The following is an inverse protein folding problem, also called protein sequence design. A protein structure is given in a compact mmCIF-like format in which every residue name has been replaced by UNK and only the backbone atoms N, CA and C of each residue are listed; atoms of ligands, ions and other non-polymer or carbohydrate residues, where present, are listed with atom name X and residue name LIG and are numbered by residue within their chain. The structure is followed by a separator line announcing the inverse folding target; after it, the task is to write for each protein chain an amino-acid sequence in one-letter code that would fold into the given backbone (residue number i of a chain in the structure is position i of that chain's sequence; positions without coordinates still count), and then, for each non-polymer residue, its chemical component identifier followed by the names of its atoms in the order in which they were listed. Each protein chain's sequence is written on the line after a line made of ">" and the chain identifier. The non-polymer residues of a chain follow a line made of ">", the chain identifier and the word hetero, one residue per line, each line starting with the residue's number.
data_IF_207799659958
#
_entry.id   IF_207799659958
#
_cell.length_a   1.000
_cell.length_b   1.000
_cell.length_c   1.000
_cell.angle_alpha   90.00
_cell.angle_beta   90.00
_cell.angle_gamma   90.00
#
_symmetry.space_group_name_H-M   'P 1'
#
loop_
_entity.id
_entity.type
_entity.pdbx_description
1 polymer ?
#
# COMPACT_ATOMS: atom_id res chain seq x y z
N UNK A 1 8.44 22.14 81.27
CA UNK A 1 9.31 21.98 80.46
C UNK A 1 9.63 20.78 79.49
N UNK A 2 8.57 20.63 78.41
CA UNK A 2 9.95 20.74 77.13
C UNK A 2 10.55 19.51 76.91
N UNK A 3 10.01 19.03 75.36
CA UNK A 3 9.35 19.15 74.46
C UNK A 3 9.47 17.48 73.26
N UNK A 4 8.61 17.88 72.45
CA UNK A 4 8.02 17.16 71.49
C UNK A 4 9.02 16.48 70.55
N UNK A 5 9.17 15.35 69.75
CA UNK A 5 9.58 15.04 68.60
C UNK A 5 9.25 15.05 67.89
N UNK A 6 9.79 15.64 66.72
CA UNK A 6 9.25 15.57 65.34
C UNK A 6 9.91 14.51 64.34
N UNK A 7 9.00 13.94 63.58
CA UNK A 7 9.27 13.20 62.47
C UNK A 7 9.98 13.70 61.23
N UNK A 8 10.99 13.24 60.25
CA UNK A 8 10.71 13.64 59.31
C UNK A 8 10.36 13.08 58.27
N UNK A 9 9.53 13.84 57.58
CA UNK A 9 9.10 13.69 56.52
C UNK A 9 10.23 13.35 54.87
N UNK A 10 10.27 12.17 54.23
CA UNK A 10 10.85 11.74 53.41
C UNK A 10 9.94 11.56 52.20
N UNK A 11 9.82 12.69 51.03
CA UNK A 11 9.36 13.15 50.35
C UNK A 11 10.60 13.70 49.24
N UNK A 12 11.31 13.10 48.47
CA UNK A 12 11.88 13.37 47.26
C UNK A 12 13.10 12.59 46.76
N UNK A 13 12.01 11.71 45.99
CA UNK A 13 13.03 10.66 45.13
C UNK A 13 11.88 10.35 43.67
N UNK A 14 11.12 10.01 43.72
CA UNK A 14 9.88 9.43 43.02
C UNK A 14 9.46 10.66 41.91
N UNK A 15 9.88 11.72 41.90
CA UNK A 15 9.26 12.89 40.71
C UNK A 15 10.29 13.28 39.73
N UNK A 16 11.95 12.65 39.73
CA UNK A 16 12.66 13.37 38.42
C UNK A 16 12.35 11.61 37.51
N UNK A 17 12.25 10.60 38.22
CA UNK A 17 12.05 9.12 37.63
C UNK A 17 10.47 9.87 36.56
N UNK A 18 9.61 9.75 37.19
CA UNK A 18 8.21 9.94 36.28
C UNK A 18 8.64 11.57 35.19
N UNK A 19 9.17 12.45 35.42
CA UNK A 19 9.47 13.34 34.45
C UNK A 19 9.97 12.76 32.82
N UNK A 20 10.82 11.75 33.71
CA UNK A 20 11.86 11.36 32.75
C UNK A 20 11.39 10.38 31.73
N UNK A 21 10.26 9.57 32.20
CA UNK A 21 9.53 8.53 31.74
C UNK A 21 8.16 9.13 30.65
N UNK A 22 8.09 10.15 31.26
CA UNK A 22 6.81 11.05 30.38
C UNK A 22 7.55 11.40 29.32
N UNK A 23 8.91 12.06 29.61
CA UNK A 23 9.55 12.92 28.57
C UNK A 23 9.89 11.87 27.46
N UNK A 24 10.38 10.66 27.24
CA UNK A 24 10.57 9.20 26.57
C UNK A 24 9.39 9.09 26.31
N UNK A 25 8.46 8.13 27.23
CA UNK A 25 7.10 8.07 26.18
C UNK A 25 6.41 9.88 25.06
N UNK A 26 6.97 10.75 25.36
CA UNK A 26 6.96 11.86 24.74
C UNK A 26 7.57 11.67 23.31
N UNK A 27 8.41 11.05 23.15
CA UNK A 27 9.37 11.37 22.30
C UNK A 27 9.01 9.82 21.36
N UNK A 28 9.11 9.19 21.76
CA UNK A 28 8.97 7.31 21.24
C UNK A 28 7.21 7.98 20.37
N UNK A 29 6.38 8.39 21.33
CA UNK A 29 4.71 8.86 20.57
C UNK A 29 4.83 9.83 19.54
N UNK A 30 6.00 10.62 19.52
CA UNK A 30 6.34 11.56 18.13
C UNK A 30 7.35 10.96 17.26
N UNK A 31 8.16 10.24 17.58
CA UNK A 31 8.93 9.24 16.52
C UNK A 31 7.89 8.05 15.95
N UNK A 32 6.88 7.42 16.32
CA UNK A 32 5.96 6.60 15.91
C UNK A 32 5.27 7.69 15.00
N UNK A 33 4.83 8.86 15.74
CA UNK A 33 4.00 9.89 14.57
C UNK A 33 4.22 10.29 12.96
N UNK A 34 5.83 9.82 13.21
CA UNK A 34 6.99 10.16 11.94
C UNK A 34 7.37 9.26 10.94
N UNK A 35 6.06 8.06 11.61
CA UNK A 35 7.05 6.61 10.49
C UNK A 35 6.05 6.59 9.42
N UNK A 36 7.01 6.47 8.20
CA UNK A 36 6.52 6.76 6.74
C UNK A 36 5.75 5.32 6.88
N UNK A 37 4.82 5.35 6.75
CA UNK A 37 3.90 4.12 6.21
C UNK A 37 4.64 3.24 5.21
N UNK A 38 5.41 2.56 4.40
CA UNK A 38 5.55 1.73 3.50
C UNK A 38 4.50 1.91 2.63
N UNK A 39 4.45 2.42 1.55
CA UNK A 39 3.50 2.79 0.08
C UNK A 39 3.83 1.25 -0.23
N UNK A 40 2.58 0.53 -0.10
CA UNK A 40 2.55 -0.54 -1.08
C UNK A 40 2.45 -0.05 -2.18
N UNK A 41 3.75 -0.07 -3.09
CA UNK A 41 3.39 0.52 -4.65
C UNK A 41 2.82 -0.54 -5.53
N UNK A 42 0.98 -0.62 -5.65
CA UNK A 42 0.38 -1.39 -6.50
C UNK A 42 1.34 -1.28 -8.06
N UNK A 43 1.26 -2.66 -8.55
CA UNK A 43 1.49 -2.52 -9.92
C UNK A 43 0.55 -2.10 -10.51
N UNK A 44 1.39 -0.79 -11.46
CA UNK A 44 0.05 -0.26 -12.70
C UNK A 44 -0.24 -1.28 -13.85
N UNK A 45 -0.69 -2.31 -14.26
CA UNK A 45 -0.70 -2.35 -15.32
C UNK A 45 -1.61 -1.39 -16.45
N UNK A 46 -0.72 -1.45 -17.06
CA UNK A 46 -1.04 -0.53 -18.13
C UNK A 46 -2.62 -0.81 -18.93
N UNK A 47 -3.50 0.04 -18.64
CA UNK A 47 -4.77 0.14 -18.85
C UNK A 47 -4.66 0.57 -20.63
N UNK A 48 -5.21 -0.69 -21.18
CA UNK A 48 -5.62 -1.05 -22.76
C UNK A 48 -6.12 0.28 -22.91
N UNK A 49 -5.91 1.53 -24.14
CA UNK A 49 -6.85 2.72 -24.53
C UNK A 49 -8.38 1.79 -24.76
N UNK A 50 -9.61 3.01 -24.54
CA UNK A 50 -10.63 2.24 -24.88
C UNK A 50 -11.12 1.85 -26.26
N UNK A 51 -10.23 2.29 -27.36
CA UNK A 51 -10.20 1.68 -28.74
C UNK A 51 -9.07 0.92 -28.49
N UNK A 52 -8.38 0.23 -27.93
CA UNK A 52 -7.12 -0.86 -27.49
C UNK A 52 -8.25 -1.62 -27.20
N UNK A 53 -7.99 -3.48 -27.77
CA UNK A 53 -8.48 -4.41 -27.06
C UNK A 53 -6.92 -5.70 -26.78
N UNK A 54 -6.24 -5.68 -27.57
CA UNK A 54 -4.88 -5.76 -27.16
C UNK A 54 -3.59 -5.43 -26.89
N UNK A 55 -3.21 -5.94 -26.09
CA UNK A 55 -1.64 -5.57 -25.56
C UNK A 55 -0.57 -6.40 -25.07
N UNK A 56 -0.01 -6.86 -26.57
CA UNK A 56 1.13 -7.76 -26.30
C UNK A 56 2.44 -7.48 -26.04
N UNK A 57 2.80 -7.17 -24.95
CA UNK A 57 3.95 -6.88 -24.26
C UNK A 57 4.98 -7.95 -24.08
N UNK A 58 4.68 -9.06 -24.28
CA UNK A 58 5.38 -10.52 -24.10
C UNK A 58 5.98 -10.78 -25.39
N UNK A 59 4.93 -10.37 -26.41
CA UNK A 59 5.22 -10.88 -28.25
C UNK A 59 5.20 -12.19 -28.20
N UNK A 60 3.79 -12.82 -27.62
CA UNK A 60 3.63 -14.23 -27.65
C UNK A 60 2.16 -14.35 -28.30
N UNK A 61 1.64 -13.69 -29.01
CA UNK A 61 0.87 -13.51 -30.32
C UNK A 61 1.09 -13.27 -31.48
N UNK A 62 0.80 -13.65 -32.32
CA UNK A 62 0.58 -14.00 -33.88
C UNK A 62 -0.49 -12.25 -34.43
N UNK A 63 0.12 -11.98 -35.32
CA UNK A 63 -1.19 -11.14 -35.47
C UNK A 63 -2.55 -11.13 -36.36
N UNK A 64 -2.80 -12.16 -36.62
CA UNK A 64 -3.95 -12.81 -36.95
C UNK A 64 -4.80 -13.16 -35.82
N UNK A 65 -3.96 -13.80 -34.70
CA UNK A 65 -4.79 -13.99 -33.35
C UNK A 65 -5.20 -12.88 -32.70
N UNK A 66 -4.08 -11.44 -33.17
CA UNK A 66 -4.86 -10.13 -32.48
C UNK A 66 -5.97 -9.68 -32.95
N UNK A 67 -5.55 -9.81 -34.51
CA UNK A 67 -6.62 -9.43 -35.24
C UNK A 67 -8.30 -9.98 -34.93
N UNK A 68 -7.95 -11.19 -34.63
CA UNK A 68 -9.31 -12.29 -34.35
C UNK A 68 -10.03 -11.65 -32.67
N UNK A 69 -9.05 -11.03 -31.77
CA UNK A 69 -9.27 -11.02 -30.81
C UNK A 69 -9.94 -9.34 -30.74
N UNK A 70 -9.21 -8.55 -31.62
CA UNK A 70 -9.97 -7.31 -31.82
C UNK A 70 -11.41 -7.32 -32.40
N UNK A 71 -11.46 -8.13 -33.06
CA UNK A 71 -12.72 -8.08 -34.00
C UNK A 71 -13.98 -8.71 -33.13
N UNK A 72 -13.54 -9.51 -32.88
CA UNK A 72 -14.19 -10.36 -31.60
C UNK A 72 -14.49 -9.50 -30.30
N UNK A 73 -13.55 -9.03 -29.71
CA UNK A 73 -13.86 -8.19 -28.51
C UNK A 73 -14.93 -6.62 -28.93
N UNK A 74 -14.49 -6.06 -30.28
CA UNK A 74 -15.57 -5.03 -30.90
C UNK A 74 -16.86 -5.42 -30.94
N UNK A 75 -16.95 -6.84 -31.63
CA UNK A 75 -18.58 -7.58 -31.70
C UNK A 75 -19.30 -7.21 -30.19
N UNK A 76 -18.19 -7.70 -29.42
CA UNK A 76 -18.87 -8.01 -27.75
C UNK A 76 -19.88 -6.37 -27.86
N UNK A 77 -18.60 -5.66 -28.03
CA UNK A 77 -19.08 -4.21 -27.16
C UNK A 77 -20.08 -3.63 -27.76
N UNK A 78 -20.04 -4.02 -29.05
CA UNK A 78 -21.66 -3.51 -30.01
C UNK A 78 -22.68 -4.19 -29.61
N UNK A 79 -22.64 -5.43 -28.73
CA UNK A 79 -23.72 -6.31 -29.11
C UNK A 79 -23.80 -6.40 -27.92
N UNK A 80 -23.73 -6.11 -26.74
CA UNK A 80 -23.80 -6.05 -25.39
C UNK A 80 -22.90 -5.24 -24.76
N UNK A 81 -22.25 -3.88 -24.74
CA UNK A 81 -22.06 -2.74 -24.04
C UNK A 81 -20.43 -3.79 -23.35
N UNK A 82 -20.27 -4.80 -23.53
CA UNK A 82 -19.65 -5.49 -22.15
C UNK A 82 -17.87 -5.08 -23.01
N UNK A 83 -16.71 -4.96 -22.41
CA UNK A 83 -15.77 -4.31 -23.19
C UNK A 83 -14.96 -5.81 -22.65
N UNK A 84 -13.79 -6.72 -23.41
CA UNK A 84 -13.33 -7.58 -22.90
C UNK A 84 -11.60 -7.14 -23.84
N UNK A 85 -10.93 -7.04 -22.50
CA UNK A 85 -9.46 -6.23 -23.75
C UNK A 85 -8.15 -7.75 -23.11
N UNK A 86 -7.64 -7.76 -24.00
CA UNK A 86 -6.52 -9.29 -23.58
C UNK A 86 -4.90 -8.53 -23.48
N UNK A 87 -4.28 -8.49 -22.40
CA UNK A 87 -2.77 -7.80 -22.02
C UNK A 87 -2.20 -9.02 -21.88
N UNK A 88 -0.88 -9.23 -22.58
CA UNK A 88 0.43 -9.94 -22.20
C UNK A 88 1.39 -9.36 -21.25
N UNK A 89 2.26 -10.21 -20.37
CA UNK A 89 3.13 -9.10 -19.48
C UNK A 89 4.55 -10.02 -20.06
N UNK A 90 5.72 -10.03 -19.61
CA UNK A 90 6.82 -10.53 -20.15
C UNK A 90 6.74 -11.13 -18.49
N UNK A 91 6.99 -10.47 -17.55
CA UNK A 91 6.85 -11.23 -15.93
C UNK A 91 6.03 -10.01 -15.48
N UNK A 92 5.67 -10.54 -14.38
CA UNK A 92 4.94 -9.67 -12.84
C UNK A 92 5.91 -8.78 -12.04
N UNK A 93 7.33 -8.95 -12.02
CA UNK A 93 7.98 -8.10 -11.67
C UNK A 93 8.30 -8.42 -9.84
N UNK A 94 7.49 -10.18 -9.60
CA UNK A 94 7.54 -10.17 -8.39
C UNK A 94 6.34 -9.55 -7.53
N UNK A 95 5.22 -9.35 -8.40
CA UNK A 95 3.59 -8.93 -7.91
C UNK A 95 3.06 -10.02 -7.70
N UNK A 96 2.28 -10.60 -6.88
CA UNK A 96 0.71 -11.12 -7.39
C UNK A 96 -0.16 -11.12 -8.33
N UNK A 97 -0.63 -12.60 -8.73
CA UNK A 97 -1.67 -12.44 -9.56
C UNK A 97 -2.48 -11.49 -9.26
N UNK A 98 -3.31 -11.88 -8.37
CA UNK A 98 -4.36 -10.54 -7.94
C UNK A 98 -4.16 -9.29 -8.20
N UNK A 99 -2.62 -9.05 -8.09
CA UNK A 99 -2.46 -7.21 -7.91
C UNK A 99 -2.60 -6.59 -9.39
N UNK A 100 -2.36 -7.89 -10.60
CA UNK A 100 -2.65 -7.45 -12.06
C UNK A 100 -3.85 -7.73 -12.72
N UNK A 101 -4.52 -8.33 -11.98
CA UNK A 101 -5.67 -9.02 -12.53
C UNK A 101 -7.06 -7.74 -12.13
N UNK A 102 -8.33 -7.26 -13.36
CA UNK A 102 -9.21 -6.46 -12.25
C UNK A 102 -10.24 -7.03 -12.54
#
# INVERSE_FOLDING_TARGET
>A
MMAGLSRPRRVCRHQGRTHLQLAVAGLLMFAILWLPLAVLAAYKVPNPPPDLYVLDQAGVMNPDTEKMILSTSQELARRTKAQVAVVTLKSLDGYPIEDVSL
#
